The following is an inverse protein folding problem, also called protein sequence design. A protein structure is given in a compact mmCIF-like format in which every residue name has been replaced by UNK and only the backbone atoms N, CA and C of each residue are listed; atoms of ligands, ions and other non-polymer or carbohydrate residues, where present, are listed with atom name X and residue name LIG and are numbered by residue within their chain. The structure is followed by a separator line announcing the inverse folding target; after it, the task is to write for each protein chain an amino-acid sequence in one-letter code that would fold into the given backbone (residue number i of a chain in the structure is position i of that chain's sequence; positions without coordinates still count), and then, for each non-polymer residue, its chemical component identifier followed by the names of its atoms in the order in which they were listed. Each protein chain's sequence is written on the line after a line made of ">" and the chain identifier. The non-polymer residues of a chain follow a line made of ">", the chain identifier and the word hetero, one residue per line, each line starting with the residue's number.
data_IF_260929040794
#
_entry.id   IF_260929040794
#
_cell.length_a   1.000
_cell.length_b   1.000
_cell.length_c   1.000
_cell.angle_alpha   90.00
_cell.angle_beta   90.00
_cell.angle_gamma   90.00
#
_symmetry.space_group_name_H-M   'P 1'
#
loop_
_entity.id
_entity.type
_entity.pdbx_description
1 polymer ?
#
# COMPACT_ATOMS: atom_id res chain seq x y z
N UNK A 1 78.12 -3.58 15.06
CA UNK A 1 76.72 -4.47 15.11
C UNK A 1 75.24 -3.95 15.98
N UNK A 2 75.12 -3.44 17.00
CA UNK A 2 74.42 -3.27 17.58
C UNK A 2 73.55 -1.65 17.13
N UNK A 3 73.94 -0.98 16.78
CA UNK A 3 73.25 0.22 15.43
C UNK A 3 72.53 -0.41 14.28
N UNK A 4 73.48 -1.05 13.33
CA UNK A 4 72.62 -1.99 12.49
C UNK A 4 71.29 -2.26 12.26
N UNK A 5 71.30 -3.44 13.45
CA UNK A 5 70.01 -4.28 14.28
C UNK A 5 69.23 -2.81 14.39
N UNK A 6 69.28 -2.09 14.86
CA UNK A 6 68.50 -1.14 15.65
C UNK A 6 67.75 -0.62 14.69
N UNK A 7 69.03 0.01 13.44
CA UNK A 7 68.04 0.68 12.29
C UNK A 7 67.10 -0.12 11.60
N UNK A 8 67.64 -1.86 11.57
CA UNK A 8 67.18 -2.63 10.44
C UNK A 8 65.74 -3.08 11.26
N UNK A 9 65.43 -3.19 12.99
CA UNK A 9 63.89 -3.44 13.38
C UNK A 9 63.33 -1.69 13.43
N UNK A 10 64.27 -0.76 13.29
CA UNK A 10 63.27 1.04 13.08
C UNK A 10 62.13 0.41 11.63
N UNK A 11 63.11 0.21 10.60
CA UNK A 11 62.74 0.11 8.87
C UNK A 11 61.40 -1.16 9.15
N UNK A 12 61.40 -2.06 10.04
CA UNK A 12 60.76 -3.36 9.90
C UNK A 12 59.48 -2.53 10.47
N UNK A 13 59.29 -2.20 11.54
CA UNK A 13 58.76 -1.58 12.69
C UNK A 13 57.58 -0.77 11.44
N UNK A 14 58.36 0.19 10.73
CA UNK A 14 57.56 1.17 10.34
C UNK A 14 56.75 0.65 8.69
N UNK A 15 57.57 -0.27 8.48
CA UNK A 15 56.77 -1.52 6.92
C UNK A 15 55.54 -1.73 7.98
N UNK A 16 55.45 -2.18 8.61
CA UNK A 16 54.59 -3.10 9.24
C UNK A 16 53.23 -2.12 10.04
N UNK A 17 53.48 -0.78 9.84
CA UNK A 17 52.68 0.03 9.98
C UNK A 17 51.90 0.75 8.78
N UNK A 18 52.88 0.83 7.83
CA UNK A 18 52.66 1.10 6.39
C UNK A 18 51.40 0.53 6.10
N UNK A 19 51.67 -1.12 6.08
CA UNK A 19 51.27 -2.24 5.66
C UNK A 19 49.70 -2.22 6.62
N UNK A 20 49.39 -1.75 7.69
CA UNK A 20 48.32 -2.04 8.63
C UNK A 20 47.14 -1.09 8.23
N UNK A 21 48.12 0.19 7.48
CA UNK A 21 46.95 1.09 7.22
C UNK A 21 45.93 1.54 6.02
N UNK A 22 46.19 0.04 5.61
CA UNK A 22 45.40 0.11 4.15
C UNK A 22 44.39 -0.77 4.02
N UNK A 23 43.86 -1.20 5.66
CA UNK A 23 42.79 -2.32 5.31
C UNK A 23 41.47 -1.54 5.96
N UNK A 24 41.54 -0.60 6.49
CA UNK A 24 40.22 0.13 6.59
C UNK A 24 39.93 0.81 4.80
N UNK A 25 39.19 -0.03 4.57
CA UNK A 25 38.07 -0.08 3.32
C UNK A 25 36.85 0.82 3.77
N UNK A 26 36.85 1.45 4.13
CA UNK A 26 35.63 2.27 4.50
C UNK A 26 34.18 1.48 3.95
N UNK A 27 33.66 0.39 4.23
CA UNK A 27 32.28 -0.27 3.48
C UNK A 27 31.44 1.34 3.78
N UNK A 28 31.11 1.98 2.92
CA UNK A 28 30.00 2.66 2.78
C UNK A 28 28.79 1.74 3.48
N UNK A 29 28.06 2.74 4.37
CA UNK A 29 26.94 2.10 4.52
C UNK A 29 25.91 2.03 3.48
N UNK A 30 25.34 1.09 3.58
CA UNK A 30 23.99 0.81 2.60
C UNK A 30 23.14 2.12 2.85
N UNK A 31 22.68 2.52 1.63
CA UNK A 31 21.45 3.70 1.25
C UNK A 31 20.23 2.59 2.04
N UNK A 32 19.61 3.25 2.65
CA UNK A 32 18.21 2.71 3.26
C UNK A 32 17.11 3.18 2.90
N UNK A 33 16.24 2.49 2.20
CA UNK A 33 15.10 3.13 1.69
C UNK A 33 13.92 1.95 2.83
N UNK A 34 13.31 3.04 3.25
CA UNK A 34 12.41 2.70 4.04
C UNK A 34 10.69 2.95 2.76
N UNK A 35 9.77 1.65 3.63
CA UNK A 35 8.51 1.26 3.08
C UNK A 35 7.56 1.35 3.86
N UNK A 36 6.58 1.97 3.98
CA UNK A 36 5.20 2.16 4.44
C UNK A 36 3.88 1.43 3.61
N UNK A 37 3.43 0.46 4.37
CA UNK A 37 2.80 -0.32 3.65
C UNK A 37 1.11 -0.44 4.90
N UNK A 38 -0.05 -0.79 4.45
CA UNK A 38 -1.29 -1.42 5.26
C UNK A 38 -1.47 -3.03 5.27
N UNK A 39 -0.34 -3.32 4.56
CA UNK A 39 -0.16 -4.79 4.45
C UNK A 39 -0.54 -5.62 6.02
N UNK A 40 -1.12 -6.78 6.09
CA UNK A 40 -1.31 -7.23 7.28
C UNK A 40 -1.34 -8.71 6.95
N UNK A 41 -1.20 -10.09 8.07
CA UNK A 41 -1.33 -11.67 7.87
C UNK A 41 -0.71 -11.99 6.59
N UNK A 42 -0.82 -12.72 5.87
CA UNK A 42 -0.51 -13.38 4.75
C UNK A 42 0.07 -12.44 3.52
N UNK A 43 -0.19 -11.11 3.34
CA UNK A 43 -0.07 -10.12 2.75
C UNK A 43 0.84 -9.34 2.73
N UNK A 44 1.13 -9.22 4.04
CA UNK A 44 2.74 -8.67 5.16
C UNK A 44 3.44 -9.99 4.78
N UNK A 45 3.51 -11.11 4.95
CA UNK A 45 4.17 -11.73 4.92
C UNK A 45 5.03 -12.21 3.44
N UNK A 46 4.08 -12.50 2.32
CA UNK A 46 4.39 -12.24 0.88
C UNK A 46 5.18 -11.10 0.83
N UNK A 47 4.86 -9.99 1.19
CA UNK A 47 5.86 -8.55 0.66
C UNK A 47 6.89 -8.76 1.39
N UNK A 48 7.18 -9.22 2.66
CA UNK A 48 8.36 -9.02 3.47
C UNK A 48 9.63 -10.06 2.54
N UNK A 49 8.81 -11.37 2.24
CA UNK A 49 9.43 -12.13 1.45
C UNK A 49 10.19 -11.52 0.12
N UNK A 50 9.55 -10.64 -0.48
CA UNK A 50 10.01 -9.76 -1.66
C UNK A 50 11.08 -8.84 -0.93
N UNK A 51 11.16 -8.14 -0.11
CA UNK A 51 12.09 -7.46 0.98
C UNK A 51 13.46 -8.09 1.17
N UNK A 52 12.93 -9.22 1.69
CA UNK A 52 14.04 -10.11 1.85
C UNK A 52 14.95 -10.29 0.75
N UNK A 53 14.16 -10.89 -0.37
CA UNK A 53 14.77 -11.26 -1.80
C UNK A 53 16.03 -9.65 -2.18
N UNK A 54 15.24 -9.06 -2.50
CA UNK A 54 15.45 -7.68 -2.90
C UNK A 54 17.10 -7.69 -1.92
N UNK A 55 16.64 -7.55 -0.54
CA UNK A 55 18.07 -7.14 0.61
C UNK A 55 19.06 -8.04 0.17
N UNK A 56 18.84 -9.49 -0.42
CA UNK A 56 20.12 -10.40 -0.58
C UNK A 56 20.15 -10.75 -2.30
N UNK A 57 19.99 -9.53 -2.90
CA UNK A 57 20.25 -9.84 -4.32
C UNK A 57 20.63 -8.55 -4.76
N UNK A 58 19.81 -7.81 -5.77
CA UNK A 58 20.11 -6.51 -5.92
C UNK A 58 20.28 -5.24 -4.79
N UNK A 59 19.60 -5.35 -3.62
CA UNK A 59 20.14 -4.65 -2.77
C UNK A 59 21.43 -4.65 -2.50
N UNK A 60 21.93 -5.86 -1.92
CA UNK A 60 23.24 -6.40 -1.63
C UNK A 60 24.31 -5.58 -2.68
N UNK A 61 24.09 -5.92 -4.18
CA UNK A 61 24.84 -5.29 -5.19
C UNK A 61 25.12 -4.11 -5.18
N UNK A 62 23.80 -3.54 -5.25
CA UNK A 62 23.92 -2.28 -5.51
C UNK A 62 24.27 -1.43 -3.87
N UNK A 63 24.30 -1.80 -3.00
CA UNK A 63 24.67 -1.29 -1.52
C UNK A 63 23.09 -0.34 -0.96
N UNK A 64 22.12 -0.75 -1.35
CA UNK A 64 20.68 -0.22 -0.71
C UNK A 64 20.38 -1.61 -0.23
N UNK A 65 19.30 -0.81 1.02
CA UNK A 65 18.84 -1.96 2.36
C UNK A 65 17.49 -1.26 2.03
N UNK A 66 16.84 -1.96 1.93
CA UNK A 66 14.85 -1.40 1.78
C UNK A 66 15.05 -2.02 3.44
N UNK A 67 13.84 -1.39 3.96
CA UNK A 67 13.40 -1.48 5.58
C UNK A 67 12.08 -1.25 5.26
N UNK A 68 11.26 -2.25 5.92
CA UNK A 68 9.49 -2.07 5.57
C UNK A 68 8.74 -1.78 6.58
N UNK A 69 7.83 -1.70 6.98
CA UNK A 69 6.74 -1.34 7.73
C UNK A 69 5.49 -1.42 7.64
N UNK A 70 4.77 -2.19 8.64
CA UNK A 70 3.03 -2.31 8.31
C UNK A 70 2.95 -0.94 9.30
N UNK A 71 1.94 -0.06 8.95
CA UNK A 71 0.52 0.60 9.63
C UNK A 71 -0.40 0.55 10.16
N UNK A 72 -0.41 -0.76 9.97
CA UNK A 72 -1.99 -1.38 10.28
C UNK A 72 -2.86 -0.70 9.18
N UNK A 73 -4.30 -0.56 8.96
CA UNK A 73 -4.53 -0.65 8.39
C UNK A 73 -4.85 0.80 7.39
N UNK A 74 -5.47 0.85 6.32
CA UNK A 74 -5.54 1.77 5.13
C UNK A 74 -5.48 3.41 6.25
N UNK A 75 -6.69 3.12 6.94
CA UNK A 75 -6.79 4.34 7.61
C UNK A 75 -5.14 4.70 8.39
N UNK A 76 -4.83 3.95 8.91
CA UNK A 76 -3.86 4.19 10.21
C UNK A 76 -2.27 4.99 9.37
N UNK A 77 -2.50 3.94 7.96
CA UNK A 77 -1.27 4.13 7.13
C UNK A 77 -1.85 5.74 6.64
N UNK A 78 -2.75 5.94 6.27
CA UNK A 78 -2.94 7.41 5.66
C UNK A 78 -3.05 8.76 7.00
N UNK A 79 -3.16 8.32 8.22
CA UNK A 79 -3.06 9.21 9.31
C UNK A 79 -1.28 9.38 9.36
N UNK A 80 -0.87 8.33 9.77
CA UNK A 80 0.52 8.31 9.81
C UNK A 80 1.64 9.34 8.95
N UNK A 81 1.30 8.46 7.59
CA UNK A 81 1.78 9.59 6.43
C UNK A 81 1.57 11.09 6.15
N UNK A 82 0.40 10.99 6.78
CA UNK A 82 -0.18 13.02 6.46
C UNK A 82 0.28 13.74 7.92
N UNK A 83 0.44 12.85 9.06
CA UNK A 83 1.11 13.71 10.24
C UNK A 83 2.83 13.49 9.98
N UNK A 84 3.42 12.12 9.39
CA UNK A 84 5.05 13.04 8.98
C UNK A 84 5.11 13.78 7.90
N UNK A 85 4.25 13.86 6.82
CA UNK A 85 4.51 15.32 5.73
C UNK A 85 4.08 16.31 6.27
N UNK A 86 3.34 16.36 7.38
CA UNK A 86 3.36 18.06 8.19
C UNK A 86 4.26 18.47 9.21
N UNK A 87 4.75 17.16 9.73
CA UNK A 87 5.54 17.50 10.71
C UNK A 87 5.46 17.22 11.88
N UNK A 88 4.46 16.77 12.45
CA UNK A 88 3.93 17.21 13.72
C UNK A 88 4.26 16.45 14.32
N UNK A 89 4.22 16.81 15.63
CA UNK A 89 5.02 16.56 17.15
C UNK A 89 4.72 15.13 17.49
N UNK A 90 5.63 13.98 17.53
CA UNK A 90 5.63 12.76 17.60
C UNK A 90 5.66 11.60 16.46
N UNK A 91 5.06 12.55 15.10
CA UNK A 91 5.29 11.78 13.89
C UNK A 91 6.60 10.81 14.01
N UNK A 92 6.41 10.18 13.26
CA UNK A 92 7.68 9.47 12.40
C UNK A 92 8.23 10.15 11.31
N UNK A 93 9.30 9.76 11.02
CA UNK A 93 9.97 10.42 10.24
C UNK A 93 9.34 9.82 8.61
N UNK A 94 8.86 10.87 7.66
CA UNK A 94 8.07 10.68 6.00
C UNK A 94 9.39 9.22 5.78
N UNK A 95 8.22 8.28 4.97
CA UNK A 95 9.03 7.20 4.46
C UNK A 95 9.78 7.53 2.95
N UNK A 96 10.65 7.05 2.19
CA UNK A 96 10.93 6.83 1.01
C UNK A 96 9.96 6.63 -0.03
N UNK A 97 9.14 5.73 0.64
CA UNK A 97 7.72 4.82 -0.27
C UNK A 97 6.70 4.49 0.47
N UNK A 98 5.18 4.56 0.01
CA UNK A 98 4.48 4.30 0.46
C UNK A 98 3.13 3.87 0.20
N UNK A 99 2.57 2.81 0.69
CA UNK A 99 1.28 2.16 -0.24
C UNK A 99 0.17 3.49 -0.02
N UNK A 100 0.04 3.83 -1.27
CA UNK A 100 -1.22 4.88 -0.89
C UNK A 100 -2.39 4.85 -2.29
N UNK A 101 -3.66 5.06 -1.72
CA UNK A 101 -4.62 5.29 -2.61
C UNK A 101 -4.70 6.59 -3.28
N UNK A 102 -5.00 7.44 -4.42
CA UNK A 102 -4.83 8.23 -5.12
C UNK A 102 -5.13 9.94 -4.27
N UNK A 103 -5.95 9.62 -3.14
CA UNK A 103 -6.45 10.83 -2.97
C UNK A 103 -5.18 11.09 -1.40
N UNK A 104 -4.72 10.44 -1.14
CA UNK A 104 -3.26 10.54 0.10
C UNK A 104 -2.36 10.82 -0.95
N UNK A 105 -1.99 10.64 -1.75
CA UNK A 105 -1.32 10.35 -3.38
C UNK A 105 -1.28 11.98 -3.71
N UNK A 106 -2.73 12.45 -3.72
CA UNK A 106 -2.86 13.81 -4.54
C UNK A 106 -2.61 14.35 -3.24
N UNK A 107 -2.59 14.48 -2.05
CA UNK A 107 -2.39 15.36 -0.97
C UNK A 107 -0.74 15.52 -0.38
N UNK A 108 -0.25 14.93 -0.72
CA UNK A 108 1.56 14.84 -0.72
C UNK A 108 2.07 15.38 -1.91
N UNK A 109 0.70 15.01 -3.15
CA UNK A 109 1.49 15.84 -4.65
C UNK A 109 1.57 17.49 -4.29
N UNK A 110 0.56 17.92 -3.37
CA UNK A 110 0.24 19.46 -3.25
C UNK A 110 1.35 19.84 -2.72
N UNK A 111 1.82 18.69 -1.28
CA UNK A 111 2.44 19.59 -0.58
C UNK A 111 4.13 19.49 -1.09
N UNK A 112 4.12 19.25 -2.26
CA UNK A 112 5.59 18.71 -2.91
C UNK A 112 6.11 18.01 -2.88
N UNK A 113 5.85 16.36 -2.12
CA UNK A 113 6.50 15.30 -1.52
C UNK A 113 6.13 14.38 -3.17
N UNK A 114 5.65 14.20 -3.35
CA UNK A 114 5.77 13.24 -4.39
C UNK A 114 6.58 13.15 -5.84
N UNK A 115 7.24 12.53 -6.18
CA UNK A 115 8.31 12.67 -7.47
C UNK A 115 7.67 12.06 -8.35
N UNK A 116 7.73 12.55 -9.91
CA UNK A 116 7.61 11.91 -10.58
C UNK A 116 8.20 10.82 -11.20
N UNK A 117 7.73 9.47 -11.43
CA UNK A 117 7.96 8.37 -11.65
C UNK A 117 8.48 8.26 -13.34
N UNK A 118 7.89 8.90 -14.00
CA UNK A 118 7.78 9.18 -15.61
C UNK A 118 8.91 8.55 -16.14
N UNK A 119 10.25 9.57 -15.46
CA UNK A 119 11.71 9.76 -16.57
C UNK A 119 12.30 8.42 -16.21
N UNK A 120 12.11 7.70 -14.74
CA UNK A 120 12.57 6.58 -14.06
C UNK A 120 11.91 5.14 -14.76
N UNK A 121 11.03 5.30 -15.67
CA UNK A 121 10.53 4.01 -16.65
C UNK A 121 10.54 4.26 -17.89
N UNK A 122 11.27 2.83 -18.80
CA UNK A 122 10.85 3.29 -19.96
C UNK A 122 9.65 3.08 -20.48
N UNK A 123 9.45 3.09 -22.06
CA UNK A 123 8.42 2.79 -22.18
C UNK A 123 8.20 1.16 -22.73
N UNK A 124 8.75 0.49 -22.33
CA UNK A 124 9.00 -1.48 -22.35
C UNK A 124 8.35 -1.62 -20.98
N UNK A 125 8.96 -1.10 -20.36
CA UNK A 125 8.26 -1.42 -18.79
C UNK A 125 6.77 -0.55 -18.66
N UNK A 126 6.56 0.60 -19.08
CA UNK A 126 5.10 1.01 -19.10
C UNK A 126 4.38 0.26 -20.08
N UNK A 127 4.47 -0.37 -20.97
CA UNK A 127 3.74 -0.98 -21.79
C UNK A 127 3.49 -2.73 -20.98
N UNK A 128 4.08 -2.94 -20.19
CA UNK A 128 3.94 -3.97 -19.37
C UNK A 128 2.71 -4.04 -18.36
N UNK A 129 2.27 -2.52 -18.19
CA UNK A 129 0.70 -2.68 -17.38
C UNK A 129 -0.50 -2.37 -18.16
N UNK A 130 -1.18 -2.50 -17.49
CA UNK A 130 -2.49 -1.54 -18.40
C UNK A 130 -2.57 -0.52 -18.09
N UNK A 131 -2.46 0.31 -19.14
CA UNK A 131 -2.64 1.69 -19.92
C UNK A 131 -3.33 2.27 -18.77
N UNK A 132 -4.72 1.84 -18.62
CA UNK A 132 -5.81 2.54 -17.37
C UNK A 132 -5.07 2.73 -16.14
N UNK A 133 -4.41 1.76 -15.32
CA UNK A 133 -3.54 1.94 -14.37
C UNK A 133 -2.81 2.31 -14.13
N UNK A 134 -2.29 2.93 -14.92
CA UNK A 134 -0.62 3.77 -15.45
C UNK A 134 -1.39 5.03 -15.39
N UNK A 135 -2.37 5.30 -16.00
CA UNK A 135 -2.95 6.35 -16.15
C UNK A 135 -3.42 7.42 -14.97
N UNK A 136 -4.22 6.50 -13.95
CA UNK A 136 -4.73 6.68 -12.56
C UNK A 136 -3.63 7.00 -11.77
N UNK A 137 -2.32 6.99 -11.82
CA UNK A 137 -1.02 7.44 -11.16
C UNK A 137 -0.52 8.95 -12.18
N UNK A 138 -1.21 9.35 -12.97
CA UNK A 138 -1.33 10.86 -13.20
C UNK A 138 -2.46 11.76 -12.65
N UNK A 139 -2.14 12.03 -11.54
CA UNK A 139 -2.92 12.90 -10.97
C UNK A 139 -3.53 13.97 -10.67
N UNK A 140 -2.75 14.63 -11.92
CA UNK A 140 -2.82 16.06 -11.86
C UNK A 140 -3.44 16.34 -13.85
N UNK A 141 -3.25 15.20 -15.00
CA UNK A 141 -3.41 14.76 -16.01
C UNK A 141 -2.74 15.75 -16.88
N UNK A 142 -1.24 15.55 -16.04
CA UNK A 142 -0.37 16.36 -17.02
C UNK A 142 1.03 15.53 -17.63
N UNK A 143 1.09 14.22 -17.79
CA UNK A 143 2.06 13.67 -17.85
C UNK A 143 2.62 12.52 -16.95
N UNK A 144 2.76 13.54 -15.87
CA UNK A 144 3.59 13.15 -14.64
C UNK A 144 3.03 11.23 -14.17
N UNK A 145 3.84 11.09 -13.28
CA UNK A 145 3.57 9.78 -13.15
C UNK A 145 3.37 9.59 -11.54
N UNK A 146 2.86 10.20 -10.76
CA UNK A 146 3.20 10.20 -9.49
C UNK A 146 2.60 8.72 -8.54
N UNK A 147 1.75 8.31 -9.19
CA UNK A 147 1.23 6.65 -8.58
C UNK A 147 1.46 5.48 -9.25
N UNK A 148 2.72 4.64 -8.58
CA UNK A 148 2.83 3.50 -9.43
C UNK A 148 2.11 2.58 -9.02
N UNK A 149 1.39 1.97 -10.04
CA UNK A 149 0.38 0.82 -9.66
C UNK A 149 0.79 -0.69 -9.61
N UNK A 150 1.46 -1.17 -8.18
CA UNK A 150 1.27 -2.31 -7.56
C UNK A 150 0.86 -3.44 -7.33
N UNK A 151 -0.61 -2.86 -7.01
CA UNK A 151 -2.06 -3.62 -6.90
C UNK A 151 -3.14 -2.42 -7.20
N UNK A 152 -4.31 -3.46 -7.92
CA UNK A 152 -5.69 -2.91 -7.82
C UNK A 152 -6.39 -4.04 -6.86
N UNK A 153 -7.63 -3.28 -6.40
CA UNK A 153 -8.53 -3.91 -5.78
C UNK A 153 -9.74 -3.27 -6.53
N UNK A 154 -11.19 -4.17 -6.17
CA UNK A 154 -12.35 -3.40 -6.81
C UNK A 154 -13.25 -4.22 -5.90
N UNK A 155 -14.27 -3.38 -5.22
CA UNK A 155 -16.04 -3.67 -4.81
C UNK A 155 -16.43 -4.88 -5.87
N UNK A 156 -16.66 -5.81 -5.15
CA UNK A 156 -17.74 -6.51 -5.61
C UNK A 156 -18.83 -6.81 -4.91
N UNK A 157 -20.64 -6.91 -5.26
CA UNK A 157 -21.34 -7.65 -4.74
C UNK A 157 -21.57 -9.00 -4.64
N UNK A 158 -20.86 -9.91 -3.11
CA UNK A 158 -21.44 -11.37 -3.71
C UNK A 158 -22.72 -11.47 -3.00
N UNK A 159 -23.53 -12.48 -3.60
CA UNK A 159 -24.48 -12.64 -3.51
C UNK A 159 -24.86 -14.27 -2.91
N UNK A 160 -25.43 -14.53 -1.48
CA UNK A 160 -25.81 -15.65 -1.26
C UNK A 160 -27.34 -16.33 -2.17
N UNK A 161 -27.01 -16.59 -3.14
CA UNK A 161 -27.86 -17.16 -4.10
C UNK A 161 -29.26 -18.51 -3.21
N UNK A 162 -29.16 -18.94 -2.28
CA UNK A 162 -29.84 -20.04 -1.32
C UNK A 162 -30.70 -19.02 -0.87
N UNK A 163 -30.63 -17.66 -0.11
CA UNK A 163 -31.12 -16.93 0.63
C UNK A 163 -31.86 -16.26 -0.29
N UNK A 164 -30.84 -15.88 -1.54
CA UNK A 164 -31.91 -14.72 -2.56
C UNK A 164 -32.80 -15.94 -3.31
N UNK A 165 -32.75 -17.19 -3.91
CA UNK A 165 -33.97 -17.60 -4.40
C UNK A 165 -35.10 -17.48 -3.63
N UNK A 166 -35.89 -17.51 -2.44
CA UNK A 166 -36.74 -17.40 -1.74
C UNK A 166 -37.42 -15.91 -1.62
N UNK A 167 -36.62 -15.17 -1.92
CA UNK A 167 -37.07 -13.82 -1.64
C UNK A 167 -37.27 -13.04 -3.45
N UNK A 168 -36.77 -13.64 -4.47
CA UNK A 168 -37.09 -13.35 -5.93
C UNK A 168 -38.07 -13.94 -6.10
N UNK A 169 -38.36 -15.08 -5.51
CA UNK A 169 -39.48 -15.97 -6.22
C UNK A 169 -40.90 -15.15 -5.31
N UNK A 170 -40.93 -14.59 -3.95
CA UNK A 170 -41.85 -13.91 -2.99
C UNK A 170 -41.83 -12.73 -3.82
N UNK A 171 -40.82 -12.03 -4.30
CA UNK A 171 -41.11 -10.19 -4.63
C UNK A 171 -41.28 -10.18 -5.89
N UNK A 172 -40.44 -10.98 -6.33
CA UNK A 172 -40.19 -10.89 -8.10
C UNK A 172 -39.29 -9.69 -8.19
N UNK A 173 -38.45 -9.70 -7.68
CA UNK A 173 -36.86 -9.20 -7.87
C UNK A 173 -35.60 -10.24 -8.46
N UNK A 174 -35.12 -9.28 -9.33
CA UNK A 174 -34.40 -10.09 -10.13
C UNK A 174 -32.85 -9.35 -10.01
N UNK A 175 -32.15 -10.10 -10.51
CA UNK A 175 -30.57 -10.24 -10.40
C UNK A 175 -30.46 -8.53 -11.49
N UNK A 176 -31.02 -8.71 -12.31
CA UNK A 176 -30.76 -7.17 -13.00
C UNK A 176 -31.39 -5.96 -12.31
N UNK A 177 -31.92 -5.95 -11.14
CA UNK A 177 -32.52 -5.02 -10.42
C UNK A 177 -31.44 -4.69 -9.57
N UNK A 178 -30.61 -5.78 -8.87
CA UNK A 178 -29.35 -5.47 -8.23
C UNK A 178 -28.56 -5.05 -9.24
N UNK A 179 -28.37 -4.61 -10.24
CA UNK A 179 -27.55 -4.32 -10.80
C UNK A 179 -27.33 -2.18 -11.04
N UNK A 180 -28.07 -1.89 -10.03
CA UNK A 180 -27.86 -0.25 -9.71
C UNK A 180 -27.80 0.04 -8.43
N UNK A 181 -27.22 1.09 -8.15
CA UNK A 181 -27.96 1.95 -6.43
C UNK A 181 -29.13 1.48 -6.05
N UNK A 182 -29.67 1.99 -7.05
CA UNK A 182 -31.72 2.55 -6.70
C UNK A 182 -32.06 1.24 -6.78
N UNK A 183 -31.72 0.05 -7.60
CA UNK A 183 -32.42 -1.23 -7.99
C UNK A 183 -31.93 -2.05 -6.35
N UNK A 184 -30.87 -1.59 -5.86
CA UNK A 184 -29.88 -2.49 -4.88
C UNK A 184 -30.82 -1.81 -3.54
N UNK A 185 -31.17 -0.68 -3.67
CA UNK A 185 -31.95 -0.05 -2.33
C UNK A 185 -33.65 -0.38 -2.58
N UNK A 186 -34.26 -0.58 -3.24
CA UNK A 186 -35.33 -1.01 -3.52
C UNK A 186 -35.60 -2.56 -3.25
N UNK A 187 -34.61 -2.97 -3.76
CA UNK A 187 -34.33 -4.50 -3.49
C UNK A 187 -34.28 -4.82 -1.93
N UNK A 188 -33.34 -3.73 -1.01
CA UNK A 188 -33.07 -4.02 0.66
C UNK A 188 -34.40 -3.36 1.43
N UNK A 189 -35.18 -2.80 0.56
CA UNK A 189 -36.19 -2.53 1.36
C UNK A 189 -37.63 -3.74 1.02
N UNK A 190 -37.76 -4.34 -0.25
CA UNK A 190 -38.17 -5.16 -0.07
C UNK A 190 -37.86 -6.57 0.88
N UNK A 191 -37.01 -6.44 0.44
CA UNK A 191 -36.10 -7.55 1.47
C UNK A 191 -36.73 -7.43 2.98
N UNK A 192 -36.52 -6.39 3.39
CA UNK A 192 -36.79 -6.03 5.05
C UNK A 192 -38.06 -6.46 5.71
N UNK A 193 -39.26 -6.07 4.20
CA UNK A 193 -40.65 -5.67 4.49
C UNK A 193 -41.01 -7.56 4.25
N UNK A 194 -40.15 -8.33 3.45
CA UNK A 194 -40.49 -9.54 3.66
C UNK A 194 -39.98 -10.16 4.38
N UNK A 195 -39.01 -10.59 5.03
CA UNK A 195 -38.28 -11.04 6.38
C UNK A 195 -39.37 -10.38 7.26
N UNK A 196 -39.70 -9.36 7.57
CA UNK A 196 -40.49 -8.79 8.93
C UNK A 196 -42.34 -9.28 8.82
N UNK A 197 -42.75 -9.79 7.62
CA UNK A 197 -44.17 -10.50 7.11
C UNK A 197 -43.99 -11.65 7.62
N UNK A 198 -42.69 -11.88 8.17
CA UNK A 198 -42.38 -13.56 8.26
C UNK A 198 -42.60 -14.11 10.00
N UNK A 199 -42.36 -12.92 10.59
CA UNK A 199 -42.96 -12.93 12.20
C UNK A 199 -43.84 -12.12 13.13
N UNK A 200 -43.84 -12.81 13.81
CA UNK A 200 -44.94 -11.49 14.44
C UNK A 200 -44.49 -10.15 15.26
N UNK A 201 -43.45 -10.26 15.56
CA UNK A 201 -42.87 -8.96 15.64
C UNK A 201 -42.53 -7.79 14.70
N UNK A 202 -43.32 -6.73 14.94
CA UNK A 202 -43.13 -5.92 13.93
C UNK A 202 -41.99 -4.78 13.95
N UNK A 203 -42.21 -4.61 13.12
CA UNK A 203 -40.34 -3.75 12.14
C UNK A 203 -38.90 -4.54 12.86
N UNK A 204 -39.19 -6.27 12.62
CA UNK A 204 -37.92 -7.02 12.65
C UNK A 204 -37.35 -7.13 11.69
N UNK A 205 -37.75 -6.61 10.56
CA UNK A 205 -37.08 -6.83 9.12
C UNK A 205 -35.38 -7.53 9.38
N UNK A 206 -34.97 -8.30 8.22
CA UNK A 206 -33.64 -7.87 8.30
C UNK A 206 -32.77 -7.51 7.10
N UNK A 207 -31.87 -6.96 7.79
CA UNK A 207 -30.83 -5.96 6.39
C UNK A 207 -30.53 -7.31 5.18
N UNK A 208 -30.57 -6.24 3.92
CA UNK A 208 -30.12 -6.95 2.84
C UNK A 208 -29.16 -7.19 2.78
N UNK A 209 -28.38 -6.03 2.86
CA UNK A 209 -26.70 -6.77 2.94
C UNK A 209 -25.67 -5.82 3.92
N UNK A 210 -24.24 -5.98 3.19
CA UNK A 210 -23.38 -5.09 4.63
C UNK A 210 -22.66 -4.94 3.62
N UNK A 211 -21.89 -3.97 3.85
CA UNK A 211 -20.77 -3.13 3.48
C UNK A 211 -19.65 -3.33 4.45
N UNK A 212 -18.52 -4.16 3.28
CA UNK A 212 -17.21 -4.20 4.43
C UNK A 212 -16.50 -3.02 5.02
N UNK A 213 -16.54 -1.99 3.80
CA UNK A 213 -15.74 -0.39 4.59
C UNK A 213 -16.54 0.52 4.08
N UNK A 214 -17.20 1.75 4.99
CA UNK A 214 -17.71 2.95 5.00
C UNK A 214 -16.62 3.93 3.65
N UNK A 215 -16.06 3.60 4.28
CA UNK A 215 -14.72 4.71 4.14
C UNK A 215 -14.16 4.79 2.47
N UNK A 216 -14.28 3.52 1.58
CA UNK A 216 -13.99 3.42 0.47
C UNK A 216 -15.32 3.65 -0.74
N UNK A 217 -16.38 3.94 -0.02
CA UNK A 217 -17.38 4.03 -0.57
C UNK A 217 -18.14 5.33 -0.96
N UNK A 218 -17.31 5.97 -1.61
CA UNK A 218 -18.24 7.76 -2.37
C UNK A 218 -18.92 8.19 -2.85
N UNK A 219 -19.68 6.59 -2.41
CA UNK A 219 -21.31 6.40 -3.74
C UNK A 219 -22.14 5.89 -2.39
N UNK A 220 -22.34 6.40 -1.70
CA UNK A 220 -23.54 5.51 -0.65
C UNK A 220 -24.41 6.25 -0.10
N UNK A 221 -25.41 5.71 -0.20
CA UNK A 221 -26.62 5.34 0.30
C UNK A 221 -26.76 5.52 1.70
N UNK A 222 -26.58 7.14 2.58
CA UNK A 222 -27.76 6.88 3.32
C UNK A 222 -28.58 5.91 3.89
N UNK A 223 -28.50 4.75 4.04
CA UNK A 223 -29.88 4.23 4.56
C UNK A 223 -30.26 4.58 5.57
N UNK A 224 -31.37 5.68 5.75
CA UNK A 224 -31.96 5.70 7.18
C UNK A 224 -32.45 4.65 7.83
N UNK A 225 -31.90 4.23 9.02
CA UNK A 225 -32.57 3.59 10.04
C UNK A 225 -34.00 4.07 9.88
#
# INVERSE_FOLDING_TARGET
>A
MKRILRSAVSLLLCAAVALGGTACGRSKLPTTITIWTYYNGDQLECFNLLVEQFNSTVGKEKNIRVESSSQGSVNDLETSVLAAAEGKVGAEKLPNIVSSYADTAFTLDQMGLAVDLSPYLTEKEKSAYIAGFLKEGDLMNNGELKVFPIAKSTELLYLNTTDFAPFAEATGVTYADLSTVEGLNEAAHKYYDWTDAQTAAPNDGKAHFTLSAVSNSYSIIQIRS
#
